data_IF_434933029780
#
_entry.id   IF_434933029780
#
_cell.length_a   1.000
_cell.length_b   1.000
_cell.length_c   1.000
_cell.angle_alpha   90.00
_cell.angle_beta   90.00
_cell.angle_gamma   90.00
#
_symmetry.space_group_name_H-M   'P 1'
#
loop_
_entity.id
_entity.type
_entity.pdbx_description
1 polymer ?
#
# COMPACT_ATOMS: atom_id res chain seq x y z
N UNK A 1 33.80 -15.02 8.46
CA UNK A 1 32.20 -15.30 8.25
C UNK A 1 32.26 -14.62 7.41
N UNK A 2 31.41 -14.65 5.96
CA UNK A 2 31.41 -13.73 4.73
C UNK A 2 30.72 -12.63 4.78
N UNK A 3 31.60 -11.53 4.43
CA UNK A 3 30.52 -10.82 3.91
C UNK A 3 29.78 -11.00 2.49
N UNK A 4 28.01 -10.77 2.79
CA UNK A 4 27.35 -10.61 1.18
C UNK A 4 26.96 -8.79 0.99
N UNK A 5 28.26 -8.59 0.16
CA UNK A 5 27.92 -7.00 -0.14
C UNK A 5 27.61 -7.60 -1.50
N UNK A 6 26.25 -6.75 -2.78
CA UNK A 6 26.30 -6.18 -4.09
C UNK A 6 26.78 -6.58 -4.95
N UNK A 7 25.07 -7.71 -5.61
CA UNK A 7 25.06 -7.16 -6.65
C UNK A 7 23.86 -7.68 -6.74
N UNK A 8 22.61 -7.66 -7.35
CA UNK A 8 21.21 -8.00 -8.09
C UNK A 8 21.81 -8.21 -9.12
N UNK A 9 21.77 -8.95 -10.25
CA UNK A 9 22.14 -8.99 -11.49
C UNK A 9 21.53 -8.37 -12.74
N UNK A 10 21.57 -7.13 -13.10
CA UNK A 10 21.08 -6.66 -14.02
C UNK A 10 21.04 -7.47 -15.69
N UNK A 11 19.91 -7.93 -16.20
CA UNK A 11 19.94 -9.48 -17.36
C UNK A 11 19.67 -7.90 -18.92
N UNK A 12 20.82 -7.72 -19.45
CA UNK A 12 20.62 -7.14 -20.74
C UNK A 12 20.40 -8.30 -21.68
N UNK A 13 18.96 -8.20 -22.46
CA UNK A 13 18.68 -8.69 -23.51
C UNK A 13 17.15 -7.67 -24.28
N UNK A 14 18.02 -7.60 -25.39
CA UNK A 14 17.09 -6.95 -26.23
C UNK A 14 16.42 -5.86 -26.44
N UNK A 15 16.83 -4.47 -27.35
CA UNK A 15 16.33 -2.88 -27.32
C UNK A 15 14.99 -2.47 -26.41
N UNK A 16 14.84 -2.04 -25.68
CA UNK A 16 14.06 -1.74 -25.01
C UNK A 16 14.14 -0.37 -24.82
N UNK A 17 12.95 0.47 -25.03
CA UNK A 17 13.19 2.05 -24.47
C UNK A 17 13.86 2.19 -23.43
N UNK A 18 15.10 3.29 -23.02
CA UNK A 18 15.90 3.61 -22.20
C UNK A 18 14.74 3.49 -20.40
N UNK A 19 13.93 2.15 -20.29
CA UNK A 19 13.48 2.14 -18.99
C UNK A 19 14.88 1.79 -17.84
N UNK A 20 15.16 2.91 -17.08
CA UNK A 20 16.11 2.83 -16.46
C UNK A 20 15.49 3.35 -14.97
N UNK A 21 15.07 2.13 -14.45
CA UNK A 21 14.40 2.47 -12.99
C UNK A 21 15.17 3.05 -12.45
N UNK A 22 14.69 4.06 -11.58
CA UNK A 22 15.06 4.95 -10.82
C UNK A 22 16.34 4.22 -9.79
N UNK A 23 17.41 4.41 -9.23
CA UNK A 23 18.32 3.72 -8.38
C UNK A 23 17.23 3.85 -7.05
N UNK A 24 17.79 2.70 -6.27
CA UNK A 24 16.34 2.78 -5.07
C UNK A 24 17.26 4.00 -4.15
N UNK A 25 16.76 4.60 -3.27
CA UNK A 25 16.97 5.35 -2.43
C UNK A 25 17.84 4.33 -1.51
N UNK A 26 18.96 5.04 -0.87
CA UNK A 26 19.31 4.64 -0.12
C UNK A 26 19.51 5.20 1.47
N UNK A 27 18.97 4.79 3.13
CA UNK A 27 18.50 5.59 4.05
C UNK A 27 19.86 6.25 4.59
N UNK A 28 19.87 7.14 5.10
CA UNK A 28 20.79 8.38 6.14
C UNK A 28 20.78 7.77 7.46
N UNK A 29 20.56 6.27 7.92
CA UNK A 29 20.70 5.99 9.50
C UNK A 29 19.99 7.05 10.53
N UNK A 30 18.76 7.59 10.27
CA UNK A 30 18.14 8.97 11.02
C UNK A 30 17.30 8.00 11.93
N UNK A 31 16.60 6.76 11.53
CA UNK A 31 16.08 6.01 12.87
C UNK A 31 16.88 4.99 13.12
N UNK A 32 17.96 4.86 13.50
CA UNK A 32 18.50 3.94 14.31
C UNK A 32 19.13 4.63 15.62
N UNK A 33 18.25 5.92 16.07
CA UNK A 33 17.92 6.37 17.51
C UNK A 33 17.08 5.23 18.01
N UNK A 34 15.96 5.54 17.08
CA UNK A 34 14.52 4.53 17.61
C UNK A 34 14.94 3.36 17.84
N UNK A 35 14.28 2.80 19.05
CA UNK A 35 13.76 1.46 19.39
C UNK A 35 13.05 0.80 18.54
N UNK A 36 13.44 -0.22 17.74
CA UNK A 36 12.72 -1.13 16.67
C UNK A 36 12.65 -2.97 16.40
N UNK A 37 11.81 -2.97 16.39
CA UNK A 37 11.69 -4.93 16.54
C UNK A 37 11.32 -5.56 15.08
N UNK A 38 11.81 -6.03 14.40
CA UNK A 38 10.97 -6.89 13.26
C UNK A 38 9.89 -8.14 13.57
N UNK A 39 9.15 -7.94 13.45
CA UNK A 39 7.97 -8.77 13.63
C UNK A 39 7.86 -9.97 12.87
N UNK A 40 8.73 -10.22 11.82
CA UNK A 40 9.08 -11.51 10.98
C UNK A 40 10.50 -11.63 10.75
N UNK A 41 10.84 -12.82 10.28
CA UNK A 41 12.31 -12.38 9.63
C UNK A 41 12.15 -12.12 8.46
N UNK A 42 11.39 -11.73 7.19
CA UNK A 42 11.00 -10.99 6.22
C UNK A 42 10.16 -10.01 5.69
N UNK A 43 9.38 -9.64 6.76
CA UNK A 43 8.57 -8.61 6.34
C UNK A 43 7.99 -7.34 8.07
N UNK A 44 7.64 -6.79 7.92
CA UNK A 44 7.68 -6.51 9.28
C UNK A 44 8.35 -5.55 10.09
N UNK A 45 8.40 -4.54 10.61
CA UNK A 45 9.04 -3.67 11.66
C UNK A 45 7.41 -3.20 12.67
N UNK A 46 8.19 -2.71 14.16
CA UNK A 46 7.82 -1.82 14.67
C UNK A 46 8.51 -1.12 15.73
N UNK A 47 8.27 -0.20 15.94
CA UNK A 47 8.62 0.90 16.57
C UNK A 47 7.38 1.16 17.89
N UNK A 48 7.87 0.33 18.84
CA UNK A 48 6.74 0.62 19.78
C UNK A 48 6.66 1.80 20.46
N UNK A 49 7.84 2.85 20.82
CA UNK A 49 7.92 3.85 21.71
C UNK A 49 8.07 5.12 21.11
N UNK A 50 8.36 5.22 19.36
CA UNK A 50 8.11 6.71 18.66
C UNK A 50 6.70 6.16 18.57
N UNK A 51 6.66 7.91 18.43
CA UNK A 51 5.42 8.81 18.12
C UNK A 51 5.59 9.05 16.88
N UNK A 52 4.86 9.38 15.69
CA UNK A 52 5.41 9.92 14.32
C UNK A 52 4.89 11.16 14.52
N UNK A 53 4.18 11.82 15.23
CA UNK A 53 3.60 13.48 15.27
C UNK A 53 4.80 13.82 15.90
N UNK A 54 5.35 13.46 17.01
CA UNK A 54 6.38 14.06 17.72
C UNK A 54 7.71 13.94 17.58
N UNK A 55 7.68 12.81 16.74
CA UNK A 55 9.02 12.21 16.87
C UNK A 55 9.82 12.17 15.35
N UNK A 56 8.55 12.60 14.28
CA UNK A 56 8.96 12.28 12.92
C UNK A 56 8.79 13.76 12.24
N UNK A 57 7.21 14.29 12.45
CA UNK A 57 6.23 15.25 11.36
C UNK A 57 6.87 16.53 12.17
N UNK A 58 7.26 16.57 13.81
CA UNK A 58 7.14 17.70 14.44
C UNK A 58 8.82 17.87 14.32
N UNK A 59 9.24 17.14 13.94
CA UNK A 59 11.44 16.63 14.03
C UNK A 59 11.88 17.94 13.12
N UNK A 60 12.76 18.80 13.34
CA UNK A 60 13.44 19.36 12.51
C UNK A 60 14.16 18.97 11.62
N UNK A 61 14.60 17.67 11.29
CA UNK A 61 14.67 16.66 10.26
C UNK A 61 13.78 16.13 9.62
N UNK A 62 12.94 16.45 9.87
CA UNK A 62 11.24 15.58 9.87
C UNK A 62 11.51 15.14 8.38
N UNK A 63 12.19 15.80 6.70
CA UNK A 63 12.47 14.94 5.26
C UNK A 63 13.27 13.94 5.55
N UNK A 64 14.34 14.24 6.28
CA UNK A 64 15.39 12.61 6.27
C UNK A 64 14.81 11.72 7.26
N UNK A 65 14.09 12.20 8.21
CA UNK A 65 13.38 10.88 8.78
C UNK A 65 12.02 10.30 7.83
N UNK A 66 11.36 10.85 7.41
CA UNK A 66 10.01 10.57 6.29
C UNK A 66 10.73 9.35 5.37
N UNK A 67 11.79 10.33 5.10
CA UNK A 67 12.72 9.33 3.95
C UNK A 67 13.41 7.96 4.29
N UNK A 68 13.80 7.93 5.21
CA UNK A 68 14.25 6.66 6.12
C UNK A 68 12.98 5.69 5.82
N UNK A 69 12.22 6.65 6.40
CA UNK A 69 10.96 5.57 7.11
C UNK A 69 10.40 4.97 6.01
N UNK A 70 10.04 5.73 4.61
CA UNK A 70 9.92 5.20 3.49
C UNK A 70 10.77 3.90 2.87
N UNK A 71 11.60 4.28 3.02
CA UNK A 71 12.29 3.33 2.26
C UNK A 71 12.55 1.80 3.07
N UNK A 72 12.25 2.22 4.43
CA UNK A 72 12.03 1.03 5.94
C UNK A 72 10.84 0.25 5.68
N UNK A 73 10.04 1.01 5.30
CA UNK A 73 8.24 0.56 4.65
C UNK A 73 8.55 -0.17 3.02
N UNK A 74 9.45 0.04 2.13
CA UNK A 74 9.46 -0.51 0.88
C UNK A 74 10.36 -1.64 1.29
N UNK A 75 11.32 -1.60 2.21
CA UNK A 75 12.19 -2.97 2.29
C UNK A 75 11.67 -4.26 3.05
N UNK A 76 10.57 -3.36 4.17
CA UNK A 76 9.99 -4.32 5.50
C UNK A 76 8.87 -4.94 4.90
N UNK A 77 8.18 -3.86 4.12
CA UNK A 77 6.71 -4.11 3.62
C UNK A 77 5.80 -3.77 4.24
N UNK A 78 5.60 -3.42 5.75
CA UNK A 78 4.58 -3.09 6.55
C UNK A 78 5.93 -2.47 8.29
N UNK A 79 5.15 -1.52 8.39
CA UNK A 79 5.32 -0.62 9.53
C UNK A 79 4.67 -0.50 10.75
N UNK A 80 5.04 -0.87 11.80
CA UNK A 80 3.92 -0.19 12.90
C UNK A 80 4.38 0.46 14.08
N UNK A 81 3.73 1.30 14.58
CA UNK A 81 4.22 2.28 15.69
C UNK A 81 2.79 2.27 16.62
N UNK A 82 3.58 1.85 17.98
CA UNK A 82 2.57 1.37 18.53
C UNK A 82 2.07 2.55 19.93
N UNK A 83 2.96 3.52 20.18
CA UNK A 83 2.93 4.91 21.22
C UNK A 83 2.32 5.98 19.92
N UNK A 84 0.79 5.64 19.66
CA UNK A 84 0.47 6.93 18.86
C UNK A 84 -1.08 7.07 19.01
N UNK A 85 -1.31 8.17 20.07
CA UNK A 85 -2.70 8.27 20.34
C UNK A 85 -2.85 10.10 19.87
N UNK A 86 -2.05 10.77 19.52
CA UNK A 86 -2.41 12.21 19.11
C UNK A 86 -2.76 12.32 17.64
N UNK A 87 -2.75 11.19 16.57
CA UNK A 87 -2.99 10.87 15.82
C UNK A 87 -4.34 11.68 15.12
N UNK A 88 -4.10 12.98 14.28
CA UNK A 88 -5.55 13.05 14.21
C UNK A 88 -5.77 12.98 12.32
N UNK A 89 -6.77 13.03 11.48
CA UNK A 89 -7.28 12.74 10.29
C UNK A 89 -6.25 13.93 9.71
N UNK A 90 -6.03 15.35 10.16
CA UNK A 90 -5.42 16.23 9.22
C UNK A 90 -3.88 15.69 9.17
N UNK A 91 -3.19 15.39 10.57
CA UNK A 91 -2.09 14.51 10.49
C UNK A 91 -1.73 13.53 9.61
N UNK A 92 -2.59 12.81 9.73
CA UNK A 92 -2.86 11.80 9.26
C UNK A 92 -2.28 11.54 7.35
N UNK A 93 -3.18 12.41 6.88
CA UNK A 93 -3.37 13.00 5.44
C UNK A 93 -1.87 13.88 5.68
N UNK A 94 -1.60 14.81 6.23
CA UNK A 94 -0.06 15.29 5.89
C UNK A 94 0.74 14.31 5.83
N UNK A 95 0.78 13.57 6.93
CA UNK A 95 1.66 12.61 6.94
C UNK A 95 2.13 11.70 5.74
N UNK A 96 1.03 10.48 5.33
CA UNK A 96 1.04 10.18 3.64
C UNK A 96 1.38 10.53 2.86
N UNK A 97 1.01 11.99 2.39
CA UNK A 97 1.55 12.88 1.85
C UNK A 97 3.08 13.16 1.45
N UNK A 98 3.16 13.87 2.79
CA UNK A 98 4.74 14.16 2.67
C UNK A 98 5.66 12.98 2.52
N UNK A 99 5.36 11.35 3.16
CA UNK A 99 5.98 10.17 2.61
C UNK A 99 6.30 9.87 1.01
N UNK A 100 5.34 10.53 0.23
CA UNK A 100 5.18 10.42 -1.00
C UNK A 100 5.98 11.53 -1.87
N UNK A 101 6.09 12.53 -0.78
CA UNK A 101 6.89 13.51 -2.01
C UNK A 101 8.14 13.77 -1.67
N UNK A 102 9.08 13.03 -0.06
CA UNK A 102 10.08 13.11 0.26
C UNK A 102 10.74 11.91 -0.74
N UNK A 103 10.25 10.95 -1.12
CA UNK A 103 10.34 9.74 -2.27
C UNK A 103 10.08 10.54 -4.14
N UNK A 104 9.78 11.11 -4.38
CA UNK A 104 9.71 11.55 -5.30
C UNK A 104 8.30 10.98 -6.23
N UNK A 105 7.43 10.76 -5.42
CA UNK A 105 6.05 10.74 -6.15
C UNK A 105 5.66 11.78 -7.37
N UNK A 106 4.99 11.33 -8.24
CA UNK A 106 4.52 12.47 -9.30
C UNK A 106 3.32 13.44 -8.37
N UNK A 107 3.66 14.70 -8.82
CA UNK A 107 2.45 15.89 -8.63
C UNK A 107 1.37 15.62 -8.72
N UNK A 108 0.98 14.95 -9.78
CA UNK A 108 -0.55 14.17 -9.95
C UNK A 108 -0.69 13.26 -9.13
N UNK A 109 -0.04 12.06 -8.28
CA UNK A 109 -0.45 11.46 -7.52
C UNK A 109 -0.70 12.22 -5.82
N UNK A 110 -2.15 12.45 -5.83
CA UNK A 110 -2.56 12.77 -4.32
C UNK A 110 -3.19 12.01 -3.47
N UNK A 111 -3.94 12.46 -2.56
CA UNK A 111 -4.75 11.57 -1.61
C UNK A 111 -5.84 10.91 -2.35
N UNK A 112 -6.24 9.47 -2.42
CA UNK A 112 -6.97 8.91 -3.39
C UNK A 112 -8.54 9.12 -2.48
N UNK A 113 -9.58 9.52 -3.26
CA UNK A 113 -11.08 9.55 -3.10
C UNK A 113 -11.71 8.72 -3.52
N UNK A 114 -12.51 8.09 -2.77
CA UNK A 114 -12.95 6.50 -2.99
C UNK A 114 -14.50 6.61 -3.58
N UNK A 115 -14.57 6.49 -4.87
CA UNK A 115 -15.69 6.90 -5.61
C UNK A 115 -17.15 6.72 -4.86
N UNK A 116 -17.07 5.20 -4.42
CA UNK A 116 -18.56 4.93 -3.43
C UNK A 116 -18.68 5.17 -2.45
N UNK A 117 -17.84 5.55 -1.24
CA UNK A 117 -18.04 5.36 -0.06
C UNK A 117 -17.70 7.02 -0.10
N UNK A 118 -17.79 8.13 -0.52
CA UNK A 118 -18.13 9.80 -0.21
C UNK A 118 -19.08 9.88 0.10
N UNK A 119 -19.29 10.19 1.61
CA UNK A 119 -20.12 10.61 2.40
C UNK A 119 -19.93 10.78 3.99
N UNK A 120 -20.75 11.22 4.72
CA UNK A 120 -20.62 11.26 5.95
C UNK A 120 -20.25 10.47 6.58
N UNK A 121 -18.96 9.72 7.08
CA UNK A 121 -18.64 8.33 8.08
C UNK A 121 -18.86 8.73 9.20
N UNK A 122 -18.81 7.32 9.61
CA UNK A 122 -19.24 7.27 11.15
C UNK A 122 -17.79 7.92 11.99
N UNK A 123 -17.31 8.46 11.23
CA UNK A 123 -15.58 9.35 12.06
C UNK A 123 -15.48 10.77 10.94
N UNK A 124 -16.58 11.02 10.70
CA UNK A 124 -16.21 12.77 9.55
C UNK A 124 -16.74 12.35 8.22
N UNK A 125 -16.76 13.70 7.83
CA UNK A 125 -17.16 13.23 6.52
C UNK A 125 -15.91 13.78 5.31
N UNK A 126 -14.63 13.43 6.30
CA UNK A 126 -13.47 13.74 5.03
C UNK A 126 -13.68 12.51 3.76
N UNK A 127 -13.60 13.13 3.14
CA UNK A 127 -13.58 12.20 1.58
C UNK A 127 -12.18 11.85 0.92
N UNK A 128 -11.32 12.36 2.31
CA UNK A 128 -10.17 11.47 1.51
C UNK A 128 -9.10 10.63 2.92
N UNK A 129 -10.66 10.23 3.89
CA UNK A 129 -10.39 9.19 4.41
C UNK A 129 -11.18 8.26 4.35
N UNK A 130 -10.88 7.36 4.01
CA UNK A 130 -11.87 5.67 4.12
C UNK A 130 -11.92 5.32 5.30
N UNK A 131 -13.34 5.22 5.69
CA UNK A 131 -13.44 4.59 6.96
C UNK A 131 -13.78 3.30 6.73
N UNK A 132 -13.28 2.14 7.79
CA UNK A 132 -12.92 0.92 7.52
C UNK A 132 -14.34 0.43 8.93
N UNK A 133 -15.67 0.12 8.87
CA UNK A 133 -15.99 -0.28 9.74
C UNK A 133 -17.61 -1.02 8.99
N UNK A 134 -17.51 -2.23 9.96
CA UNK A 134 -18.26 -3.22 10.09
C UNK A 134 -19.80 -2.85 10.36
N UNK A 135 -19.72 -1.69 11.08
CA UNK A 135 -21.06 -1.36 11.53
C UNK A 135 -22.05 -0.28 10.74
N UNK A 136 -21.17 0.42 10.00
CA UNK A 136 -21.78 1.37 8.83
C UNK A 136 -21.70 0.32 7.69
N UNK A 137 -20.94 -0.45 7.36
CA UNK A 137 -21.00 -1.37 6.23
C UNK A 137 -22.31 -1.76 6.77
N UNK A 138 -23.07 -2.80 7.54
CA UNK A 138 -23.79 -3.61 7.51
C UNK A 138 -25.44 -2.46 7.43
N UNK A 139 -24.53 -1.21 7.84
CA UNK A 139 -25.92 -0.44 7.80
C UNK A 139 -26.48 0.32 6.53
N UNK A 140 -25.76 0.03 5.37
CA UNK A 140 -25.22 0.23 3.90
C UNK A 140 -25.55 -1.20 3.59
N UNK A 141 -25.27 -2.14 3.42
CA UNK A 141 -25.38 -2.78 2.95
C UNK A 141 -26.82 -4.19 3.69
N UNK A 142 -27.83 -3.92 3.59
CA UNK A 142 -29.29 -4.60 4.42
C UNK A 142 -28.88 -5.81 4.10
N UNK A 143 -28.15 -6.69 4.94
CA UNK A 143 -27.55 -8.02 5.31
C UNK A 143 -28.73 -8.66 5.47
N UNK A 144 -29.94 -8.35 5.19
CA UNK A 144 -31.23 -9.39 5.21
C UNK A 144 -31.28 -9.72 3.97
N UNK A 145 -31.24 -9.56 3.02
CA UNK A 145 -31.29 -10.52 1.59
C UNK A 145 -29.76 -10.49 1.17
N UNK A 146 -28.65 -10.87 2.31
CA UNK A 146 -27.66 -11.52 1.02
C UNK A 146 -27.96 -13.14 0.95
N UNK A 147 -27.98 -14.27 -0.07
CA UNK A 147 -28.33 -15.48 -0.11
C UNK A 147 -26.81 -15.59 0.21
N UNK A 148 -25.93 -15.14 0.21
CA UNK A 148 -24.47 -15.84 1.06
C UNK A 148 -24.25 -15.13 2.30
N UNK A 149 -24.82 -15.51 3.25
CA UNK A 149 -24.30 -14.56 4.73
C UNK A 149 -22.73 -15.38 5.17
N UNK A 150 -22.30 -15.79 4.16
CA UNK A 150 -20.73 -16.78 4.26
C UNK A 150 -19.60 -15.83 3.74
N UNK A 151 -19.71 -15.29 2.83
CA UNK A 151 -18.62 -14.28 1.91
C UNK A 151 -18.36 -13.03 2.77
N UNK A 152 -17.14 -13.69 3.60
CA UNK A 152 -16.47 -12.66 4.27
C UNK A 152 -15.49 -11.67 3.22
N UNK A 153 -16.02 -10.52 2.63
CA UNK A 153 -15.66 -9.57 1.30
C UNK A 153 -14.33 -9.09 2.20
N UNK A 154 -14.08 -9.20 3.57
CA UNK A 154 -13.06 -8.50 3.92
C UNK A 154 -11.81 -9.81 3.30
N UNK A 155 -11.64 -11.29 3.62
CA UNK A 155 -11.05 -11.71 3.18
C UNK A 155 -10.01 -12.17 2.20
N UNK A 156 -10.06 -11.48 1.01
CA UNK A 156 -9.21 -11.89 0.04
C UNK A 156 -7.99 -10.32 0.31
N UNK A 157 -7.18 -11.37 -0.21
CA UNK A 157 -5.72 -10.86 -0.70
C UNK A 157 -6.14 -9.68 -1.59
N UNK A 158 -5.42 -8.34 -1.20
CA UNK A 158 -5.48 -7.02 -2.58
C UNK A 158 -3.91 -6.51 -2.06
N UNK A 159 -3.65 -5.86 -2.73
CA UNK A 159 -3.16 -4.15 -2.97
C UNK A 159 -4.03 -3.18 -3.26
N UNK A 160 -3.90 -2.38 -2.44
CA UNK A 160 -5.12 -1.19 -2.63
C UNK A 160 -4.83 -0.41 -3.55
N UNK A 161 -6.13 -0.22 -4.27
CA UNK A 161 -6.49 0.66 -5.62
C UNK A 161 -4.81 0.60 -6.58
N UNK A 162 -4.53 -0.59 -6.89
CA UNK A 162 -4.03 -1.00 -8.23
C UNK A 162 -4.82 -0.73 -9.83
N UNK A 163 -5.50 -0.40 -10.12
CA UNK A 163 -6.37 0.01 -10.60
C UNK A 163 -6.14 1.60 -11.56
N UNK A 164 -5.84 2.11 -10.56
CA UNK A 164 -5.29 3.89 -10.84
C UNK A 164 -3.96 3.72 -11.94
N UNK A 165 -4.09 4.99 -12.45
CA UNK A 165 -2.65 5.38 -13.55
C UNK A 165 -1.32 5.41 -12.90
N UNK A 166 -1.30 6.08 -11.61
CA UNK A 166 0.12 5.89 -10.81
C UNK A 166 -0.79 4.70 -9.51
N UNK A 167 -0.79 4.04 -9.03
CA UNK A 167 -1.53 3.20 -7.74
C UNK A 167 -0.33 4.12 -6.50
N UNK A 168 -1.19 3.76 -5.59
CA UNK A 168 -0.51 3.91 -4.71
C UNK A 168 0.69 3.77 -4.13
N UNK A 169 1.55 4.37 -3.49
CA UNK A 169 2.73 4.21 -2.92
C UNK A 169 3.09 3.55 -1.59
N UNK A 170 1.83 4.25 -0.88
CA UNK A 170 1.97 3.71 0.76
C UNK A 170 0.21 3.61 1.11
N UNK A 171 0.35 3.04 1.83
CA UNK A 171 -1.15 3.27 2.83
C UNK A 171 -1.36 3.55 4.36
N UNK A 172 -1.78 4.01 5.02
CA UNK A 172 -2.18 4.28 6.49
C UNK A 172 -3.22 4.19 6.96
N UNK A 173 -3.38 2.92 8.10
CA UNK A 173 -4.06 2.48 8.51
C UNK A 173 -4.32 3.11 10.19
N UNK A 174 -5.27 3.77 10.59
CA UNK A 174 -5.07 3.87 11.89
C UNK A 174 -6.17 3.57 12.86
N UNK A 175 -5.89 2.40 13.51
CA UNK A 175 -7.10 1.58 14.45
C UNK A 175 -7.44 2.64 15.33
N UNK A 176 -9.25 2.82 15.72
CA UNK A 176 -9.96 3.79 16.30
C UNK A 176 -10.98 2.72 17.01
N UNK A 177 -11.33 1.66 16.63
CA UNK A 177 -12.22 0.82 17.23
C UNK A 177 -11.81 -0.60 17.23
N UNK A 178 -11.51 -1.24 17.86
CA UNK A 178 -11.38 -2.45 17.53
C UNK A 178 -11.71 -3.98 18.68
N UNK A 179 -12.82 -4.70 17.80
CA UNK A 179 -13.39 -5.87 18.40
C UNK A 179 -12.55 -6.69 19.42
N UNK A 180 -12.78 -7.18 20.45
CA UNK A 180 -12.64 -7.41 21.22
C UNK A 180 -11.57 -9.27 21.19
N UNK A 181 -12.39 -9.87 19.95
CA UNK A 181 -11.34 -10.63 19.37
C UNK A 181 -11.33 -10.76 17.42
N UNK A 182 -10.60 -11.43 17.16
CA UNK A 182 -10.68 -11.22 15.85
C UNK A 182 -10.29 -9.79 15.07
N UNK A 183 -10.66 -9.98 13.54
CA UNK A 183 -10.22 -8.29 12.95
C UNK A 183 -8.56 -8.21 12.90
N UNK A 184 -7.51 -9.37 13.03
CA UNK A 184 -5.97 -9.08 12.34
C UNK A 184 -6.53 -8.80 10.93
N UNK A 185 -5.35 -7.94 10.96
CA UNK A 185 -4.71 -7.61 9.18
C UNK A 185 -4.08 -8.64 9.31
N UNK A 186 -3.66 -9.54 7.81
CA UNK A 186 -2.67 -10.36 7.03
C UNK A 186 -2.07 -9.72 6.08
N UNK A 187 -0.54 -9.34 5.97
CA UNK A 187 0.15 -8.86 4.96
C UNK A 187 1.06 -10.38 4.62
N UNK A 188 1.45 -9.91 3.64
CA UNK A 188 2.17 -11.21 2.72
C UNK A 188 3.12 -10.06 1.83
N UNK A 189 4.57 -9.99 1.45
CA UNK A 189 5.67 -9.95 0.90
C UNK A 189 5.42 -10.55 -0.64
N UNK A 190 5.32 -9.74 -1.52
CA UNK A 190 5.22 -9.83 -3.23
C UNK A 190 6.93 -10.20 -3.39
N UNK A 191 7.47 -9.43 -2.60
CA UNK A 191 9.35 -9.78 -2.70
C UNK A 191 9.24 -11.39 -2.55
N UNK A 192 9.38 -11.79 -1.24
CA UNK A 192 9.86 -13.03 -1.35
C UNK A 192 9.12 -14.17 -1.94
N UNK A 193 7.42 -13.93 -1.94
CA UNK A 193 6.87 -14.94 -2.86
C UNK A 193 7.34 -15.21 -4.58
N UNK A 194 8.06 -13.50 -5.19
CA UNK A 194 8.60 -14.05 -6.26
C UNK A 194 9.63 -14.96 -6.16
N UNK A 195 11.00 -15.02 -5.17
CA UNK A 195 12.41 -15.24 -4.72
C UNK A 195 11.72 -16.43 -4.56
N UNK A 196 10.98 -16.99 -3.79
CA UNK A 196 10.25 -18.22 -3.54
C UNK A 196 10.01 -19.16 -5.51
N UNK A 197 9.24 -18.59 -6.21
CA UNK A 197 9.11 -19.48 -7.55
C UNK A 197 11.02 -19.91 -8.53
N UNK A 198 10.81 -20.56 -8.83
CA UNK A 198 11.87 -21.53 -9.67
C UNK A 198 12.30 -20.42 -10.64
N UNK A 199 13.47 -20.18 -11.12
CA UNK A 199 14.35 -19.12 -12.48
C UNK A 199 13.23 -19.19 -13.38
N UNK A 200 12.95 -20.05 -13.99
CA UNK A 200 11.67 -20.37 -15.63
C UNK A 200 10.42 -19.89 -15.18
N UNK A 201 10.29 -19.99 -14.10
CA UNK A 201 8.50 -18.92 -13.89
C UNK A 201 8.88 -18.12 -13.54
N UNK A 202 9.87 -17.12 -12.77
CA UNK A 202 10.24 -15.84 -12.87
C UNK A 202 10.79 -15.26 -13.99
N UNK A 203 11.55 -15.63 -14.89
CA UNK A 203 10.90 -15.22 -16.64
C UNK A 203 10.32 -15.39 -16.99
N UNK A 204 9.06 -16.59 -16.83
CA UNK A 204 7.66 -16.43 -17.49
C UNK A 204 6.99 -15.16 -16.58
N UNK A 205 6.83 -14.78 -15.72
CA UNK A 205 6.03 -13.65 -15.33
C UNK A 205 6.32 -12.51 -15.54
N UNK A 206 8.07 -12.24 -15.44
CA UNK A 206 8.61 -10.98 -16.38
C UNK A 206 8.29 -10.66 -17.62
N UNK A 207 7.33 -11.96 -18.41
CA UNK A 207 7.13 -11.43 -19.93
C UNK A 207 5.93 -10.78 -19.73
N UNK A 208 5.26 -10.90 -18.44
CA UNK A 208 3.22 -11.21 -18.48
C UNK A 208 3.07 -9.46 -18.03
N UNK A 209 1.59 -8.88 -18.37
CA UNK A 209 1.36 -7.77 -17.99
C UNK A 209 0.68 -8.04 -17.07
N UNK A 210 0.11 -7.51 -15.91
CA UNK A 210 -1.36 -7.12 -15.32
C UNK A 210 -2.08 -6.51 -15.71
N UNK A 211 -3.49 -6.47 -15.56
CA UNK A 211 -4.54 -5.57 -15.85
C UNK A 211 -5.52 -5.61 -14.48
N UNK A 212 -5.73 -4.35 -14.10
CA UNK A 212 -6.44 -4.15 -13.00
C UNK A 212 -6.97 -3.60 -13.16
N UNK A 213 -8.90 -3.63 -12.60
CA UNK A 213 -9.85 -3.26 -12.69
C UNK A 213 -10.96 -3.00 -11.45
N UNK A 214 -11.11 -1.80 -10.78
CA UNK A 214 -12.70 -1.57 -10.36
C UNK A 214 -13.53 -2.00 -10.11
N UNK A 215 -13.83 -2.99 -9.31
CA UNK A 215 -15.19 -3.85 -9.29
C UNK A 215 -16.60 -2.68 -10.00
N UNK A 216 -16.32 -1.66 -9.55
CA UNK A 216 -17.47 -0.58 -10.66
C UNK A 216 -17.46 -0.42 -11.99
N UNK A 217 -15.61 -0.92 -12.54
CA UNK A 217 -16.03 -1.08 -14.06
C UNK A 217 -16.31 -2.07 -14.58
N UNK A 218 -15.88 -3.47 -14.02
CA UNK A 218 -16.46 -4.89 -13.90
C UNK A 218 -18.14 -4.61 -14.35
N UNK A 219 -18.89 -3.91 -14.08
CA UNK A 219 -20.18 -3.53 -13.73
C UNK A 219 -20.63 -2.94 -15.33
N UNK A 220 -19.52 -2.10 -16.14
CA UNK A 220 -19.76 -1.89 -17.00
C UNK A 220 -19.43 -2.37 -18.63
N UNK A 221 -18.90 -3.90 -18.01
CA UNK A 221 -17.91 -4.63 -19.44
C UNK A 221 -19.37 -5.36 -20.13
N UNK A 222 -19.68 -5.28 -21.00
CA UNK A 222 -20.14 -6.43 -21.64
C UNK A 222 -19.63 -7.73 -21.24
N UNK A 223 -20.88 -8.68 -21.17
CA UNK A 223 -20.34 -10.20 -21.19
C UNK A 223 -19.65 -10.36 -22.13
N UNK A 224 -18.88 -11.48 -22.32
CA UNK A 224 -17.57 -12.10 -23.88
C UNK A 224 -18.33 -11.83 -24.71
N UNK A 225 -18.13 -10.97 -26.03
CA UNK A 225 -18.35 -10.97 -27.37
C UNK A 225 -18.06 -10.07 -27.99
N UNK A 226 -17.58 -8.44 -27.83
CA UNK A 226 -17.44 -7.61 -28.42
C UNK A 226 -16.35 -6.73 -27.90
N UNK A 227 -14.99 -7.02 -29.09
CA UNK A 227 -14.04 -5.97 -28.98
C UNK A 227 -15.03 -4.52 -29.19
N UNK A 228 -14.92 -3.67 -28.35
CA UNK A 228 -15.09 -2.00 -28.52
C UNK A 228 -14.15 -1.22 -27.37
N UNK A 229 -13.11 -0.26 -27.87
CA UNK A 229 -12.60 0.60 -27.53
C UNK A 229 -13.57 1.53 -26.46
N UNK A 230 -13.36 1.30 -25.59
CA UNK A 230 -13.71 2.24 -24.26
C UNK A 230 -12.72 2.39 -23.63
N UNK A 231 -12.65 4.17 -23.64
CA UNK A 231 -11.77 4.78 -22.73
C UNK A 231 -10.62 3.98 -21.41
N UNK A 232 -10.06 3.35 -21.74
CA UNK A 232 -9.12 2.18 -21.08
C UNK A 232 -8.44 3.26 -20.26
N UNK A 233 -8.61 2.60 -18.55
CA UNK A 233 -7.98 3.51 -17.63
C UNK A 233 -7.34 1.82 -17.29
N UNK A 234 -6.55 1.65 -18.24
CA UNK A 234 -5.74 0.45 -18.23
C UNK A 234 -4.19 0.92 -17.31
N UNK A 235 -4.26 0.69 -16.34
CA UNK A 235 -2.46 0.94 -15.69
C UNK A 235 -2.15 -0.17 -16.10
N UNK A 236 -1.19 -0.45 -17.14
CA UNK A 236 -0.56 -1.76 -17.50
C UNK A 236 1.21 -2.02 -16.59
N UNK A 237 0.86 -2.35 -15.22
CA UNK A 237 1.71 -2.69 -14.63
C UNK A 237 2.43 -4.15 -15.00
N UNK A 238 3.92 -3.71 -15.51
CA UNK A 238 4.45 -4.82 -15.88
C UNK A 238 5.41 -5.76 -14.14
N UNK A 239 4.97 -6.83 -14.38
CA UNK A 239 5.28 -7.75 -13.41
C UNK A 239 7.29 -8.08 -13.05
#
# INVERSE_FOLDING_TARGET
>A
MGSIAASIPIVNGGSKPDARYPQPLKQSGTLDKFESEDVTPVIGREFPSANFVDDFLNAADSDNLLRDLAITISERGVVFFRAQDNLSNDLQKHFIQRLGEVTGKPLTSTLHIHHVLNGPGEFGDDSQISNISSVHRRKLLDVSNQQNKRQYDAAQWHSDIQFERVPADYSNLRLIELPKTGGDTLWASGYEIYERFSEPVQTFLEGLTGYFLSAMDLSKLPRQGEQHCTRKLEAPLKI
#
